data_IF_561930020717
#
_entry.id   IF_561930020717
#
_cell.length_a   1.000
_cell.length_b   1.000
_cell.length_c   1.000
_cell.angle_alpha   90.00
_cell.angle_beta   90.00
_cell.angle_gamma   90.00
#
_symmetry.space_group_name_H-M   'P 1'
#
loop_
_entity.id
_entity.type
_entity.pdbx_description
1 polymer ?
#
# COMPACT_ATOMS: atom_id res chain seq x y z
N UNK A 1 9.57 32.03 2.70
CA UNK A 1 10.24 32.12 1.86
C UNK A 1 10.07 31.48 0.05
N UNK A 2 10.02 32.11 -0.42
CA UNK A 2 10.15 31.11 -1.94
C UNK A 2 11.03 29.44 -2.08
N UNK A 3 9.95 28.66 -2.37
CA UNK A 3 10.74 27.50 -2.23
C UNK A 3 11.99 27.22 -3.35
N UNK A 4 13.05 26.35 -2.87
CA UNK A 4 14.21 26.53 -3.47
C UNK A 4 13.70 25.15 -4.82
N UNK A 5 13.79 25.69 -6.13
CA UNK A 5 13.55 24.39 -6.92
C UNK A 5 14.81 23.93 -7.58
N UNK A 6 14.80 22.89 -8.47
CA UNK A 6 15.66 22.46 -9.23
C UNK A 6 16.50 22.97 -10.11
N UNK A 7 17.81 23.26 -10.63
CA UNK A 7 18.28 23.91 -12.01
C UNK A 7 17.41 22.58 -13.24
N UNK A 8 17.65 23.22 -14.04
CA UNK A 8 17.10 22.21 -15.66
C UNK A 8 17.93 21.24 -15.26
N UNK A 9 19.25 21.17 -15.46
CA UNK A 9 20.20 20.31 -15.07
C UNK A 9 20.30 19.24 -14.30
N UNK A 10 20.09 19.55 -12.92
CA UNK A 10 20.10 18.94 -11.71
C UNK A 10 18.60 17.91 -11.58
N UNK A 11 17.25 18.67 -12.39
CA UNK A 11 16.06 17.75 -12.60
C UNK A 11 16.29 16.75 -13.69
N UNK A 12 17.02 16.89 -15.04
CA UNK A 12 17.05 16.02 -16.36
C UNK A 12 18.12 14.70 -15.36
N UNK A 13 19.24 15.17 -14.60
CA UNK A 13 20.32 14.44 -13.78
C UNK A 13 18.84 13.58 -12.71
N UNK A 14 17.83 14.02 -12.04
CA UNK A 14 17.33 12.91 -11.42
C UNK A 14 16.85 12.00 -12.05
N UNK A 15 15.52 12.64 -13.27
CA UNK A 15 14.64 11.60 -14.15
C UNK A 15 15.75 10.52 -14.69
N UNK A 16 16.94 11.20 -15.03
CA UNK A 16 17.40 10.00 -15.39
C UNK A 16 17.87 9.15 -14.67
N UNK A 17 18.28 9.21 -13.11
CA UNK A 17 18.21 8.51 -12.03
C UNK A 17 17.69 7.48 -12.13
N UNK A 18 16.19 8.11 -11.63
CA UNK A 18 14.87 7.26 -11.63
C UNK A 18 14.30 6.06 -12.68
N UNK A 19 14.51 6.92 -13.83
CA UNK A 19 14.52 6.09 -15.37
C UNK A 19 15.23 4.76 -16.00
N UNK A 20 16.51 4.93 -15.15
CA UNK A 20 17.79 3.68 -14.66
C UNK A 20 17.46 3.31 -13.72
N UNK A 21 17.01 3.47 -12.76
CA UNK A 21 17.12 2.74 -11.44
C UNK A 21 15.93 2.01 -10.53
N UNK A 22 14.85 2.74 -10.75
CA UNK A 22 13.37 2.28 -10.66
C UNK A 22 12.60 1.04 -10.95
N UNK A 23 12.13 0.61 -9.90
CA UNK A 23 10.83 -0.36 -10.59
C UNK A 23 10.06 -0.11 -11.99
N UNK A 24 9.95 -1.07 -12.63
CA UNK A 24 9.19 -0.89 -13.96
C UNK A 24 7.52 -0.17 -13.22
N UNK A 25 6.99 -0.47 -12.25
CA UNK A 25 5.66 0.60 -11.91
C UNK A 25 6.30 1.57 -11.68
N UNK A 26 7.24 2.12 -10.82
CA UNK A 26 7.87 3.43 -10.28
C UNK A 26 8.31 4.15 -11.91
N UNK A 27 8.80 3.78 -12.37
CA UNK A 27 8.69 4.30 -13.92
C UNK A 27 7.29 4.83 -14.83
N UNK A 28 6.81 3.97 -14.53
CA UNK A 28 5.48 4.57 -15.17
C UNK A 28 4.68 5.49 -14.55
N UNK A 29 4.77 5.12 -13.12
CA UNK A 29 3.72 6.03 -12.34
C UNK A 29 4.75 7.90 -12.53
N UNK A 30 6.04 7.50 -12.76
CA UNK A 30 7.13 8.57 -12.62
C UNK A 30 6.53 9.64 -14.19
N UNK A 31 6.84 8.43 -15.01
CA UNK A 31 6.41 9.06 -16.12
C UNK A 31 4.53 9.71 -16.74
N UNK A 32 3.97 9.02 -15.71
CA UNK A 32 2.74 9.68 -15.96
C UNK A 32 2.62 11.38 -15.04
N UNK A 33 3.07 11.04 -14.00
CA UNK A 33 2.74 12.25 -13.13
C UNK A 33 3.77 13.24 -13.60
N UNK A 34 4.97 13.01 -13.98
CA UNK A 34 6.25 14.57 -14.07
C UNK A 34 6.52 14.60 -15.53
N UNK A 35 6.20 13.92 -16.74
CA UNK A 35 6.06 13.76 -18.09
C UNK A 35 5.57 13.29 -19.13
N UNK A 36 3.67 13.47 -18.35
CA UNK A 36 2.48 13.16 -19.29
C UNK A 36 2.36 12.11 -19.92
N UNK A 37 2.95 10.86 -18.94
CA UNK A 37 2.87 9.22 -19.60
C UNK A 37 1.17 9.16 -19.40
N UNK A 38 1.46 8.03 -20.21
CA UNK A 38 -0.58 7.32 -20.44
C UNK A 38 0.05 6.82 -19.13
N UNK A 39 -1.45 7.01 -18.78
CA UNK A 39 -2.14 6.59 -17.45
C UNK A 39 -2.21 4.61 -17.82
N UNK A 40 -2.81 4.34 -19.20
CA UNK A 40 -3.09 2.87 -19.12
C UNK A 40 -1.55 1.85 -19.12
N UNK A 41 -0.38 3.03 -19.37
CA UNK A 41 0.72 1.87 -19.20
C UNK A 41 1.08 1.70 -17.18
N UNK A 42 0.64 2.37 -16.33
CA UNK A 42 0.94 2.62 -14.90
C UNK A 42 -0.16 1.11 -14.78
N UNK A 43 -1.45 1.19 -15.32
CA UNK A 43 -2.46 -0.12 -14.96
C UNK A 43 -1.70 -1.24 -15.73
N UNK A 44 -1.22 -1.37 -16.72
CA UNK A 44 -0.69 -2.36 -17.37
C UNK A 44 0.49 -2.98 -16.34
N UNK A 45 1.16 -2.51 -15.36
CA UNK A 45 2.43 -2.21 -14.91
C UNK A 45 1.78 -3.10 -13.40
N UNK A 46 0.85 -2.22 -13.42
CA UNK A 46 -0.26 -2.90 -11.84
C UNK A 46 -0.68 -4.11 -11.97
N UNK A 47 -1.72 -4.30 -13.36
CA UNK A 47 -2.31 -5.40 -13.26
C UNK A 47 -0.98 -6.80 -13.36
N UNK A 48 0.02 -6.64 -13.81
CA UNK A 48 1.24 -7.81 -13.54
C UNK A 48 1.83 -7.89 -12.60
N UNK A 49 1.17 -7.19 -11.35
CA UNK A 49 1.60 -7.16 -10.21
C UNK A 49 0.28 -7.69 -8.71
N UNK A 50 -0.87 -8.00 -9.44
CA UNK A 50 -2.04 -8.50 -8.81
C UNK A 50 -2.03 -10.03 -8.69
N UNK A 51 -1.71 -10.55 -7.40
CA UNK A 51 -2.03 -12.06 -7.56
C UNK A 51 -3.70 -12.43 -7.91
N UNK A 52 -3.86 -14.06 -7.79
CA UNK A 52 -5.13 -14.65 -8.24
C UNK A 52 -6.07 -14.02 -6.98
N UNK A 53 -5.12 -13.99 -5.87
CA UNK A 53 -5.79 -13.41 -4.83
C UNK A 53 -7.16 -12.55 -4.29
N UNK A 54 -6.15 -11.34 -5.51
CA UNK A 54 -5.97 -10.08 -5.84
C UNK A 54 -5.23 -9.00 -4.95
N UNK A 55 -4.50 -9.76 -3.83
CA UNK A 55 -3.21 -8.97 -3.23
C UNK A 55 -2.37 -8.75 -4.17
N UNK A 56 -1.63 -7.34 -3.62
CA UNK A 56 -0.46 -6.99 -4.75
C UNK A 56 1.32 -7.63 -3.74
N UNK A 57 2.19 -8.09 -5.19
CA UNK A 57 3.51 -8.18 -4.68
C UNK A 57 4.66 -7.53 -5.27
N UNK A 58 5.71 -6.99 -4.45
CA UNK A 58 6.87 -6.24 -5.22
C UNK A 58 6.88 -5.19 -5.41
N UNK A 59 6.11 -4.56 -4.72
CA UNK A 59 5.73 -3.08 -5.21
C UNK A 59 6.85 -2.39 -4.04
N UNK A 60 7.20 -2.91 -3.03
CA UNK A 60 8.13 -2.37 -2.32
C UNK A 60 9.50 -2.23 -2.21
N UNK A 61 10.30 -1.77 -2.23
CA UNK A 61 11.75 -1.67 -2.33
C UNK A 61 12.69 -2.43 -1.31
N UNK A 62 11.53 -2.09 0.01
CA UNK A 62 12.51 -2.70 1.42
C UNK A 62 11.59 -4.66 1.53
N UNK A 63 10.93 -4.90 0.66
CA UNK A 63 9.95 -6.28 0.89
C UNK A 63 10.29 -6.83 -0.56
N UNK A 64 10.59 -7.90 -1.31
CA UNK A 64 10.53 -8.25 -2.19
C UNK A 64 10.42 -9.69 -2.11
N UNK A 65 8.71 -9.84 -1.79
CA UNK A 65 8.11 -11.25 -1.22
C UNK A 65 7.74 -11.67 -2.98
N UNK A 66 7.66 -12.88 -3.21
CA UNK A 66 6.54 -13.36 -4.18
C UNK A 66 5.15 -13.37 -3.92
N UNK A 67 4.81 -13.46 -2.54
CA UNK A 67 3.86 -13.45 -2.07
C UNK A 67 3.02 -12.05 -1.74
N UNK A 68 1.33 -12.10 -1.95
CA UNK A 68 0.72 -11.24 -1.95
C UNK A 68 0.94 -10.64 -0.50
N UNK A 69 0.92 -9.00 0.20
CA UNK A 69 0.68 -8.66 1.16
C UNK A 69 0.24 -7.22 1.19
N UNK A 70 -0.54 -6.88 2.42
CA UNK A 70 -1.30 -5.71 2.68
C UNK A 70 -0.71 -4.72 2.55
N UNK A 71 0.79 -4.49 2.42
CA UNK A 71 1.55 -3.17 1.91
C UNK A 71 1.62 -3.02 0.80
N UNK A 72 2.03 -4.11 0.14
CA UNK A 72 2.02 -3.55 -1.66
C UNK A 72 0.62 -3.01 -1.81
N UNK A 73 -0.57 -4.46 -1.53
CA UNK A 73 -2.05 -4.36 -2.00
C UNK A 73 -2.32 -2.29 -1.24
N UNK A 74 -1.96 -2.03 -0.20
CA UNK A 74 -2.58 -0.68 -0.04
C UNK A 74 -1.84 0.51 -1.12
N UNK A 75 -0.32 0.22 -1.28
CA UNK A 75 0.22 0.98 -2.63
C UNK A 75 -0.19 0.95 -3.52
N UNK A 76 -0.92 -0.27 -3.69
CA UNK A 76 -1.25 -0.19 -5.01
C UNK A 76 -3.06 0.59 -5.00
N UNK A 77 -3.64 0.74 -4.11
CA UNK A 77 -4.56 1.11 -4.35
C UNK A 77 -4.78 2.97 -3.80
N UNK A 78 -3.47 3.15 -3.07
CA UNK A 78 -3.31 4.98 -3.44
C UNK A 78 -2.43 5.07 -4.88
N UNK A 79 -2.50 4.18 -5.97
CA UNK A 79 -1.37 4.50 -7.65
C UNK A 79 -2.81 4.56 -7.96
N UNK A 80 -4.66 3.41 -7.78
CA UNK A 80 -5.18 3.46 -8.31
C UNK A 80 -6.13 4.94 -7.63
N UNK A 81 -6.24 5.56 -6.36
CA UNK A 81 -6.80 6.34 -6.39
C UNK A 81 -6.17 7.73 -7.05
N UNK A 82 -4.55 7.91 -6.88
CA UNK A 82 -4.05 8.87 -7.62
C UNK A 82 -4.15 9.09 -9.38
N UNK A 83 -4.73 7.78 -10.10
CA UNK A 83 -5.21 8.03 -11.47
C UNK A 83 -6.77 8.19 -11.39
N UNK A 84 -7.20 8.27 -10.88
CA UNK A 84 -8.87 8.70 -10.64
C UNK A 84 -9.55 7.74 -10.70
N UNK A 85 -9.43 6.39 -10.51
CA UNK A 85 -10.43 4.96 -11.05
C UNK A 85 -11.11 4.96 -9.28
N UNK A 86 -12.40 4.20 -9.65
CA UNK A 86 -13.30 4.41 -8.54
C UNK A 86 -13.18 2.79 -7.78
N UNK A 87 -13.95 1.97 -7.19
CA UNK A 87 -14.43 0.95 -6.38
C UNK A 87 -15.01 -0.15 -7.20
N UNK A 88 -15.50 0.61 -8.85
CA UNK A 88 -15.55 -0.76 -9.84
C UNK A 88 -14.66 -1.20 -10.64
N UNK A 89 -13.53 -0.07 -10.52
CA UNK A 89 -12.60 -0.88 -11.04
C UNK A 89 -12.11 -2.07 -10.70
N UNK A 90 -11.50 -2.94 -11.72
CA UNK A 90 -11.65 -4.63 -10.99
C UNK A 90 -10.04 -4.52 -10.51
N UNK A 91 -9.08 -3.53 -10.56
CA UNK A 91 -7.68 -3.94 -9.07
C UNK A 91 -8.21 -3.35 -8.65
N UNK A 92 -8.96 -2.40 -7.87
CA UNK A 92 -9.56 -1.73 -6.92
C UNK A 92 -10.40 -2.88 -6.15
N UNK A 93 -11.29 -3.30 -6.56
CA UNK A 93 -12.83 -4.58 -6.37
C UNK A 93 -11.95 -5.38 -5.69
N UNK A 94 -10.51 -6.06 -6.39
CA UNK A 94 -10.07 -7.30 -5.93
C UNK A 94 -9.03 -7.30 -5.16
N UNK A 95 -8.68 -5.97 -4.77
CA UNK A 95 -7.71 -5.26 -4.00
C UNK A 95 -8.33 -5.28 -2.41
N UNK A 96 -9.60 -5.33 -2.54
CA UNK A 96 -11.00 -4.80 -1.56
C UNK A 96 -10.90 -6.50 -0.84
N UNK A 97 -11.29 -7.21 -1.95
CA UNK A 97 -11.57 -8.54 -1.55
C UNK A 97 -10.11 -9.07 -0.94
N UNK A 98 -9.03 -9.12 -1.38
CA UNK A 98 -7.95 -9.50 -0.64
C UNK A 98 -7.88 -8.86 0.73
N UNK A 99 -8.08 -7.91 0.94
CA UNK A 99 -7.70 -6.59 2.38
C UNK A 99 -9.08 -7.91 3.35
N UNK A 100 -10.52 -7.70 2.60
CA UNK A 100 -11.09 -8.37 3.92
C UNK A 100 -11.30 -9.77 4.15
N UNK A 101 -10.23 -10.87 3.45
CA UNK A 101 -9.53 -12.14 3.04
C UNK A 101 -8.47 -12.29 4.13
N UNK A 102 -7.72 -10.81 4.40
CA UNK A 102 -6.94 -11.15 5.23
C UNK A 102 -6.70 -10.74 6.83
N UNK A 103 -7.70 -10.26 6.97
CA UNK A 103 -8.21 -9.52 8.15
C UNK A 103 -8.33 -10.56 9.18
N UNK A 104 -7.79 -10.14 10.42
CA UNK A 104 -7.18 -10.99 11.63
C UNK A 104 -8.37 -10.50 12.53
N UNK A 105 -9.19 -11.10 12.83
CA UNK A 105 -10.29 -10.52 14.22
C UNK A 105 -10.27 -10.47 15.25
N UNK A 106 -8.68 -11.15 15.82
CA UNK A 106 -8.28 -11.41 16.90
C UNK A 106 -8.12 -9.85 17.08
N UNK A 107 -7.13 -9.64 16.23
CA UNK A 107 -6.02 -8.74 16.49
C UNK A 107 -6.75 -7.23 15.76
N UNK A 108 -8.54 -7.47 15.10
CA UNK A 108 -8.93 -6.23 14.26
C UNK A 108 -8.35 -5.66 13.55
N UNK A 109 -7.65 -6.32 13.23
CA UNK A 109 -6.06 -5.31 12.14
C UNK A 109 -5.84 -6.71 11.12
N UNK A 110 -4.75 -6.54 10.75
CA UNK A 110 -4.25 -6.62 9.28
C UNK A 110 -2.65 -6.79 9.36
N UNK A 111 -2.27 -8.04 9.20
CA UNK A 111 -0.45 -7.73 9.43
C UNK A 111 -0.33 -7.15 7.94
N UNK A 112 0.76 -6.83 8.08
CA UNK A 112 1.47 -5.66 6.77
C UNK A 112 2.04 -6.47 6.21
N UNK A 113 2.91 -7.67 6.52
CA UNK A 113 4.00 -8.56 5.37
C UNK A 113 2.56 -9.77 6.10
N UNK A 114 2.58 -10.99 5.27
CA UNK A 114 2.53 -12.09 5.46
C UNK A 114 3.27 -13.08 6.24
N UNK A 115 3.14 -14.17 7.28
CA UNK A 115 3.96 -14.94 7.54
C UNK A 115 4.82 -15.40 6.46
N UNK A 116 6.10 -15.31 6.55
CA UNK A 116 6.74 -15.54 5.40
C UNK A 116 8.16 -16.73 5.95
N UNK A 117 9.07 -17.74 5.47
CA UNK A 117 10.24 -18.40 5.90
C UNK A 117 11.56 -17.10 6.01
N UNK A 118 11.38 -15.85 5.89
CA UNK A 118 12.69 -14.77 5.81
C UNK A 118 13.17 -14.88 4.64
N UNK A 119 12.80 -16.35 3.48
CA UNK A 119 13.86 -16.46 2.38
C UNK A 119 14.12 -15.50 1.29
N UNK A 120 13.19 -14.60 1.41
CA UNK A 120 12.95 -13.52 -0.29
C UNK A 120 13.69 -12.31 0.47
N UNK A 121 14.52 -11.86 -0.11
CA UNK A 121 15.18 -10.35 0.11
C UNK A 121 13.96 -9.23 1.00
N UNK A 122 14.50 -9.35 2.06
CA UNK A 122 13.41 -7.99 2.68
C UNK A 122 14.26 -6.96 3.61
N UNK A 123 14.39 -5.89 3.85
CA UNK A 123 14.64 -4.83 5.03
C UNK A 123 14.52 -5.42 6.55
N UNK A 124 15.72 -5.17 7.34
CA UNK A 124 15.89 -6.21 8.60
C UNK A 124 14.97 -6.29 9.57
N UNK A 125 13.81 -5.27 9.30
CA UNK A 125 12.62 -4.66 10.05
C UNK A 125 11.42 -5.26 9.53
N UNK A 126 11.62 -6.29 8.16
CA UNK A 126 10.38 -7.03 7.84
C UNK A 126 10.62 -8.55 7.97
N UNK A 127 11.79 -8.61 9.12
CA UNK A 127 12.28 -10.29 9.36
C UNK A 127 10.78 -10.51 10.41
N UNK A 128 10.17 -11.49 9.73
CA UNK A 128 9.17 -11.97 10.60
C UNK A 128 9.88 -13.40 11.69
N UNK A 129 9.14 -13.06 12.98
CA UNK A 129 9.40 -13.99 14.18
C UNK A 129 8.14 -13.98 14.95
N UNK A 130 7.68 -15.44 15.34
CA UNK A 130 6.43 -15.44 16.33
C UNK A 130 6.16 -14.29 17.19
N UNK A 131 7.21 -13.29 17.75
CA UNK A 131 7.49 -12.19 18.40
C UNK A 131 6.92 -11.03 17.44
N UNK A 132 7.36 -11.17 16.33
CA UNK A 132 7.08 -9.43 15.66
C UNK A 132 5.65 -9.20 15.30
N UNK A 133 4.93 -9.75 15.56
CA UNK A 133 3.73 -9.40 15.26
C UNK A 133 2.78 -8.63 16.57
N UNK A 134 3.03 -9.30 18.20
CA UNK A 134 3.41 -8.89 18.87
C UNK A 134 4.04 -7.09 18.92
N UNK A 135 5.40 -7.36 18.91
CA UNK A 135 6.50 -6.01 18.93
C UNK A 135 5.76 -5.17 18.48
N UNK A 136 4.96 -5.43 17.17
CA UNK A 136 4.47 -4.23 16.48
C UNK A 136 2.92 -4.15 16.87
N UNK A 137 2.41 -4.06 17.94
CA UNK A 137 1.26 -4.00 18.54
C UNK A 137 0.03 -4.16 17.72
N UNK A 138 0.36 -5.45 17.10
CA UNK A 138 -0.85 -6.40 16.07
C UNK A 138 -1.55 -5.28 15.39
N UNK A 139 -0.65 -4.38 14.80
CA UNK A 139 -0.64 -3.76 13.73
C UNK A 139 -1.71 -2.90 14.28
N UNK A 140 -2.18 -2.40 14.94
CA UNK A 140 -2.75 -1.33 16.02
C UNK A 140 -3.06 -0.16 14.57
N UNK A 141 -1.47 0.28 14.67
CA UNK A 141 -1.12 1.85 14.45
C UNK A 141 -0.88 1.59 13.03
N UNK A 142 -0.31 0.36 12.08
CA UNK A 142 -0.21 0.92 10.86
C UNK A 142 -0.34 -0.95 10.54
N UNK A 143 -0.86 -1.49 9.80
CA UNK A 143 -1.83 -0.53 8.64
C UNK A 143 -3.19 -0.25 8.73
N UNK A 144 -3.86 -0.91 9.80
CA UNK A 144 -5.10 -0.72 9.94
C UNK A 144 -5.74 0.39 10.10
N UNK A 145 -5.29 2.01 10.34
CA UNK A 145 -6.21 3.17 10.00
C UNK A 145 -5.95 3.28 8.10
N UNK A 146 -4.93 2.77 7.62
CA UNK A 146 -4.78 2.77 6.60
C UNK A 146 -5.76 1.82 5.49
N UNK A 147 -5.82 0.85 6.24
CA UNK A 147 -6.87 -0.86 5.30
C UNK A 147 -8.12 -0.02 5.33
N UNK A 148 -8.49 0.94 6.86
CA UNK A 148 -10.10 1.37 6.97
C UNK A 148 -10.15 2.12 6.41
N UNK A 149 -9.21 3.32 5.83
CA UNK A 149 -9.15 4.35 4.73
C UNK A 149 -9.66 3.92 3.21
N UNK A 150 -8.60 2.69 3.16
CA UNK A 150 -8.59 1.80 1.96
C UNK A 150 -10.75 1.30 1.75
N UNK A 151 -11.03 0.41 2.40
CA UNK A 151 -12.05 0.32 2.33
C UNK A 151 -13.70 1.11 2.34
N UNK A 152 -13.30 2.69 3.11
CA UNK A 152 -14.29 3.57 3.07
C UNK A 152 -14.54 3.82 1.58
N UNK A 153 -12.92 4.00 0.77
CA UNK A 153 -12.97 4.91 -0.31
C UNK A 153 -13.23 3.56 -1.43
N UNK A 154 -13.15 2.67 -1.51
CA UNK A 154 -13.04 1.58 -2.44
C UNK A 154 -13.69 0.03 -2.39
N UNK A 155 -14.34 0.21 -0.91
CA UNK A 155 -15.33 -0.78 -0.69
C UNK A 155 -16.67 -0.65 -1.42
N UNK A 156 -17.12 -2.05 -2.36
CA UNK A 156 -18.51 -1.90 -2.48
C UNK A 156 -19.21 -3.20 -2.24
N UNK A 157 -20.21 -2.81 -1.47
CA UNK A 157 -20.75 -3.66 -0.49
C UNK A 157 -20.24 -4.67 0.69
N UNK A 158 -19.43 -3.39 1.27
CA UNK A 158 -18.78 -4.04 2.99
C UNK A 158 -20.18 -4.14 3.84
N UNK A 159 -20.08 -5.15 4.47
CA UNK A 159 -21.32 -4.96 5.62
C UNK A 159 -20.38 -3.49 6.62
N UNK A 160 -22.00 -3.33 6.67
CA UNK A 160 -21.67 -1.78 7.42
C UNK A 160 -21.69 -1.87 8.95
N UNK A 161 -21.67 -3.03 9.31
CA UNK A 161 -21.33 -3.13 11.30
C UNK A 161 -19.84 -3.59 11.02
N UNK A 162 -19.32 -4.08 10.19
CA UNK A 162 -17.72 -4.36 10.14
C UNK A 162 -17.13 -3.12 10.27
N UNK A 163 -17.67 -2.12 8.69
CA UNK A 163 -16.75 -1.18 8.64
C UNK A 163 -17.29 -0.18 9.73
N UNK A 164 -18.53 -0.31 10.24
CA UNK A 164 -18.36 1.14 11.53
C UNK A 164 -17.63 0.49 12.95
N UNK A 165 -17.26 -0.81 12.70
CA UNK A 165 -16.62 -1.34 14.05
C UNK A 165 -14.86 -1.21 13.88
N UNK A 166 -14.42 -1.18 12.64
CA UNK A 166 -13.28 -1.02 12.39
C UNK A 166 -12.81 0.62 12.53
N UNK A 167 -13.89 1.21 12.29
CA UNK A 167 -13.73 2.89 12.36
C UNK A 167 -13.58 3.01 13.92
N UNK A 168 -14.60 2.66 14.35
CA UNK A 168 -14.04 3.01 15.91
C UNK A 168 -13.60 2.68 16.25
N UNK A 169 -12.83 1.45 16.59
CA UNK A 169 -11.99 0.94 16.69
C UNK A 169 -10.20 2.24 16.93
N UNK A 170 -10.30 2.38 15.08
CA UNK A 170 -9.02 3.54 14.90
C UNK A 170 -9.65 4.85 15.50
N UNK A 171 -10.54 5.26 15.39
CA UNK A 171 -10.84 6.76 15.96
C UNK A 171 -10.36 6.80 17.69
N UNK A 172 -11.21 5.63 18.45
CA UNK A 172 -10.54 5.19 19.84
C UNK A 172 -9.60 5.04 19.62
N UNK A 173 -7.80 4.49 19.30
CA UNK A 173 -6.98 4.04 19.35
C UNK A 173 -6.16 5.77 19.27
N UNK A 174 -6.47 6.64 18.04
CA UNK A 174 -6.31 7.75 17.88
C UNK A 174 -6.12 8.95 19.12
N UNK A 175 -7.63 8.69 19.88
CA UNK A 175 -7.43 9.39 21.11
C UNK A 175 -6.75 8.94 22.23
N UNK A 176 -6.20 8.19 22.30
CA UNK A 176 -4.81 7.47 23.27
C UNK A 176 -3.78 7.74 22.89
N UNK A 177 -3.47 8.58 21.69
CA UNK A 177 -2.12 8.48 21.73
C UNK A 177 -1.99 9.99 21.89
N UNK A 178 -1.10 10.34 23.21
CA UNK A 178 -0.92 11.74 23.09
C UNK A 178 -0.56 12.55 21.95
N UNK A 179 -0.46 13.55 21.64
CA UNK A 179 0.07 14.73 20.68
C UNK A 179 1.31 14.63 20.63
N UNK A 180 2.05 14.53 20.02
CA UNK A 180 3.69 14.39 20.18
C UNK A 180 4.05 15.92 20.24
N UNK A 181 5.08 15.73 21.34
CA UNK A 181 5.23 17.45 22.06
C UNK A 181 6.10 18.36 20.87
#
# INVERSE_FOLDING_TARGET
MAPRLLTPENRDRAVDFVLTHALPLDKAVFYHHLLNGDRDTVLEELAALQDDDGGFHGMEADYQDAASSVLCTLRALEIVEELGLDAADPLAARAVGFLLASYVPEWRSWPLVPRHDNGAPHAPWWHWSDEFDEGWGFYADNPRPSVAAALHVFGSNIDPDFLREITEVVVERAGEVEPAA
#
